data_IF_949811933547
#
_entry.id   IF_949811933547
#
_cell.length_a   1.000
_cell.length_b   1.000
_cell.length_c   1.000
_cell.angle_alpha   90.00
_cell.angle_beta   90.00
_cell.angle_gamma   90.00
#
_symmetry.space_group_name_H-M   'P 1'
#
loop_
_entity.id
_entity.type
_entity.pdbx_description
1 polymer ?
#
# COMPACT_ATOMS: atom_id res chain seq x y z
N UNK A 1 0.06 -13.52 10.63
CA UNK A 1 0.91 -12.38 9.76
C UNK A 1 -0.23 -11.46 9.45
N UNK A 2 0.14 -10.14 9.42
CA UNK A 2 -0.50 -8.81 9.59
C UNK A 2 -2.00 -9.27 8.59
N UNK A 3 -3.17 -9.25 9.56
CA UNK A 3 -4.61 -9.02 9.36
C UNK A 3 -4.69 -7.67 8.69
N UNK A 4 -5.20 -7.30 7.34
CA UNK A 4 -5.86 -5.96 7.16
C UNK A 4 -7.20 -5.79 7.08
N UNK A 5 -8.03 -5.15 7.49
CA UNK A 5 -9.31 -4.74 6.94
C UNK A 5 -9.38 -3.65 5.94
N UNK A 6 -10.01 -3.98 4.96
CA UNK A 6 -9.93 -3.26 3.52
C UNK A 6 -11.45 -2.80 3.16
N UNK A 7 -11.71 -1.26 3.08
CA UNK A 7 -12.96 -1.18 2.12
C UNK A 7 -13.34 -1.84 0.62
N UNK A 8 -14.13 -2.46 1.25
CA UNK A 8 -14.93 -3.36 -0.01
C UNK A 8 -15.29 -2.45 -0.94
N UNK A 9 -15.76 -1.33 -0.73
CA UNK A 9 -16.58 0.06 -2.01
C UNK A 9 -15.08 0.21 -2.07
N UNK A 10 -14.45 0.76 -1.73
CA UNK A 10 -13.01 1.31 -2.81
C UNK A 10 -12.57 0.22 -3.34
N UNK A 11 -12.06 -1.30 -2.90
CA UNK A 11 -11.81 -2.29 -3.42
C UNK A 11 -12.21 -2.42 -4.82
N UNK A 12 -13.62 -2.51 -4.77
CA UNK A 12 -14.17 -3.05 -5.88
C UNK A 12 -14.73 -1.62 -6.89
N UNK A 13 -14.39 -0.10 -6.27
CA UNK A 13 -14.10 1.01 -7.34
C UNK A 13 -13.01 0.76 -7.83
N UNK A 14 -11.89 0.61 -7.06
CA UNK A 14 -10.44 0.49 -7.82
C UNK A 14 -10.53 -0.56 -9.01
N UNK A 15 -10.52 -1.97 -8.07
CA UNK A 15 -10.59 -3.22 -9.51
C UNK A 15 -11.63 -2.92 -10.68
N UNK A 16 -12.85 -1.78 -10.45
CA UNK A 16 -13.62 -1.68 -11.83
C UNK A 16 -14.87 -2.87 -11.85
N UNK A 17 -14.72 -3.69 -11.62
CA UNK A 17 -15.70 -4.74 -11.80
C UNK A 17 -16.73 -5.02 -10.16
N UNK A 18 -17.82 -5.15 -10.69
CA UNK A 18 -18.66 -5.30 -9.38
C UNK A 18 -18.67 -6.99 -9.11
N UNK A 19 -19.24 -7.95 -8.29
CA UNK A 19 -19.21 -9.14 -8.00
C UNK A 19 -20.07 -9.70 -6.69
N UNK A 20 -21.05 -10.90 -6.94
CA UNK A 20 -21.21 -11.12 -5.58
C UNK A 20 -20.19 -11.37 -4.33
N UNK A 21 -20.68 -11.60 -3.32
CA UNK A 21 -19.84 -11.76 -1.91
C UNK A 21 -19.11 -13.43 -2.50
N UNK A 22 -20.18 -14.21 -2.68
CA UNK A 22 -19.69 -15.43 -2.97
C UNK A 22 -18.36 -15.26 -3.69
N UNK A 23 -18.44 -15.15 -4.70
CA UNK A 23 -17.72 -15.03 -5.64
C UNK A 23 -16.05 -14.05 -5.54
N UNK A 24 -16.82 -13.33 -4.55
CA UNK A 24 -15.28 -12.37 -4.32
C UNK A 24 -14.57 -12.66 -3.11
N UNK A 25 -15.27 -13.71 -2.42
CA UNK A 25 -14.39 -14.72 -1.15
C UNK A 25 -13.69 -15.43 -2.32
N UNK A 26 -14.21 -16.47 -2.95
CA UNK A 26 -13.71 -17.40 -3.74
C UNK A 26 -12.20 -16.72 -4.46
N UNK A 27 -12.41 -15.47 -5.41
CA UNK A 27 -11.59 -15.32 -6.01
C UNK A 27 -10.70 -14.42 -5.41
N UNK A 28 -10.74 -14.07 -4.05
CA UNK A 28 -9.49 -13.54 -3.02
C UNK A 28 -9.12 -14.69 -2.73
N UNK A 29 -9.74 -16.05 -1.94
CA UNK A 29 -9.09 -17.33 -2.10
C UNK A 29 -7.61 -17.77 -3.08
N UNK A 30 -8.26 -17.42 -3.94
CA UNK A 30 -7.48 -18.26 -5.29
C UNK A 30 -6.30 -17.17 -6.02
N UNK A 31 -6.57 -15.89 -5.09
CA UNK A 31 -5.33 -15.08 -4.90
C UNK A 31 -3.82 -15.36 -4.25
N UNK A 32 -3.87 -16.25 -3.55
CA UNK A 32 -3.33 -16.87 -2.76
C UNK A 32 -3.43 -15.90 -1.17
N UNK A 33 -4.37 -15.40 -0.83
CA UNK A 33 -3.98 -14.64 0.58
C UNK A 33 -5.44 -15.03 1.38
N UNK A 34 -5.11 -15.13 2.37
CA UNK A 34 -6.02 -15.94 3.72
C UNK A 34 -7.29 -15.17 3.56
N UNK A 35 -8.36 -15.49 3.54
CA UNK A 35 -9.76 -14.25 3.45
C UNK A 35 -10.24 -15.24 5.36
N UNK A 36 -10.30 -14.32 5.92
CA UNK A 36 -10.97 -14.02 7.43
C UNK A 36 -12.28 -13.60 7.15
N UNK A 37 -13.04 -12.60 6.91
CA UNK A 37 -14.07 -12.37 6.50
C UNK A 37 -14.18 -11.33 5.25
N UNK A 38 -15.78 -11.55 5.20
CA UNK A 38 -16.33 -10.35 3.68
C UNK A 38 -17.55 -10.03 4.33
N UNK A 39 -18.18 -8.79 5.42
CA UNK A 39 -18.93 -8.83 6.24
C UNK A 39 -19.44 -7.38 5.88
N UNK A 40 -20.43 -7.01 5.08
CA UNK A 40 -21.16 -5.80 5.30
C UNK A 40 -20.20 -4.84 3.63
N UNK A 41 -19.37 -3.82 4.35
CA UNK A 41 -18.28 -3.26 3.35
C UNK A 41 -17.16 -3.01 4.08
N UNK A 42 -16.71 -3.98 4.93
CA UNK A 42 -15.31 -4.78 4.90
C UNK A 42 -15.16 -6.22 4.55
N UNK A 43 -13.48 -6.35 4.27
CA UNK A 43 -13.24 -7.47 3.47
C UNK A 43 -11.65 -7.08 4.49
N UNK A 44 -11.69 -8.34 5.41
CA UNK A 44 -10.37 -8.78 6.43
C UNK A 44 -9.40 -9.89 5.54
N UNK A 45 -8.67 -9.84 5.19
CA UNK A 45 -7.71 -10.99 4.64
C UNK A 45 -5.77 -10.51 5.31
N UNK A 46 -6.06 -11.71 5.64
CA UNK A 46 -4.32 -12.35 6.15
C UNK A 46 -3.32 -12.25 5.05
N UNK A 47 -2.33 -11.25 5.01
CA UNK A 47 -1.54 -11.00 4.01
C UNK A 47 -0.19 -11.49 4.47
N UNK A 48 0.31 -12.22 3.97
CA UNK A 48 1.94 -13.08 3.54
C UNK A 48 3.04 -11.75 3.70
N UNK A 49 3.75 -12.24 4.35
CA UNK A 49 4.92 -11.25 4.85
C UNK A 49 5.82 -10.74 3.66
N UNK A 50 5.84 -11.89 2.93
CA UNK A 50 6.66 -11.37 1.36
C UNK A 50 5.49 -10.81 0.32
N UNK A 51 4.47 -10.32 0.50
CA UNK A 51 3.52 -9.44 -0.27
C UNK A 51 3.30 -8.26 0.43
N UNK A 52 4.32 -7.13 1.01
CA UNK A 52 4.13 -6.01 1.55
C UNK A 52 2.88 -4.70 0.53
N UNK A 53 3.07 -5.16 -0.90
CA UNK A 53 2.37 -4.63 -1.83
C UNK A 53 0.97 -4.95 -1.65
N UNK A 54 -0.06 -5.86 -0.88
CA UNK A 54 -0.98 -6.28 -1.08
C UNK A 54 -1.91 -5.42 0.69
N UNK A 55 -0.90 -4.88 1.42
CA UNK A 55 -1.30 -4.72 2.58
C UNK A 55 -2.11 -2.78 2.64
N UNK A 56 -2.66 -2.63 0.94
CA UNK A 56 -3.43 -1.46 0.74
C UNK A 56 -4.44 -1.82 0.12
N UNK A 57 -5.32 -1.06 0.01
CA UNK A 57 -6.65 -1.28 -1.12
C UNK A 57 -6.20 -1.24 -2.27
N UNK A 58 -4.94 -0.10 -2.86
CA UNK A 58 -4.68 0.24 -4.34
C UNK A 58 -4.21 -0.83 -4.32
N UNK A 59 -2.82 -1.45 -3.80
CA UNK A 59 -2.20 -2.51 -4.05
C UNK A 59 -3.26 -3.85 -4.09
N UNK A 60 -4.23 -4.14 -2.80
CA UNK A 60 -4.93 -5.21 -3.21
C UNK A 60 -5.38 -5.53 -4.17
N UNK A 61 -6.57 -4.39 -4.76
CA UNK A 61 -7.06 -3.82 -5.71
C UNK A 61 -6.46 -4.21 -7.02
N UNK A 62 -5.46 -3.51 -6.92
CA UNK A 62 -4.67 -3.84 -8.12
C UNK A 62 -4.26 -5.72 -8.76
N UNK A 63 -3.76 -6.27 -7.52
CA UNK A 63 -3.79 -7.38 -7.85
C UNK A 63 -4.56 -8.16 -7.96
N UNK A 64 -5.90 -8.11 -7.42
CA UNK A 64 -6.84 -8.62 -7.68
C UNK A 64 -7.70 -8.15 -8.81
N UNK A 65 -7.77 -7.08 -9.43
CA UNK A 65 -8.00 -6.56 -11.01
C UNK A 65 -6.96 -7.35 -12.33
N UNK A 66 -5.70 -7.43 -12.12
CA UNK A 66 -5.48 -8.21 -12.41
C UNK A 66 -5.29 -9.67 -12.86
N UNK A 67 -5.72 -10.34 -11.47
CA UNK A 67 -6.16 -11.49 -11.23
C UNK A 67 -7.46 -12.10 -11.84
N UNK A 68 -8.66 -11.02 -12.02
CA UNK A 68 -10.19 -11.11 -12.71
C UNK A 68 -9.97 -10.82 -13.93
N UNK A 69 -8.37 -10.71 -14.56
CA UNK A 69 -8.84 -10.30 -16.12
C UNK A 69 -9.41 -8.73 -16.52
N UNK A 70 -9.12 -8.19 -15.70
CA UNK A 70 -10.04 -7.03 -15.71
C UNK A 70 -9.20 -5.46 -16.41
N UNK A 71 -7.68 -5.33 -15.61
CA UNK A 71 -6.78 -4.59 -15.79
C UNK A 71 -5.40 -5.36 -15.57
N UNK A 72 -4.92 -5.90 -16.87
CA UNK A 72 -3.85 -7.23 -17.08
C UNK A 72 -2.83 -6.19 -17.45
N UNK A 73 -1.68 -6.78 -17.64
CA UNK A 73 -0.29 -6.70 -17.96
C UNK A 73 0.50 -5.29 -16.77
N UNK A 74 1.65 -5.37 -17.23
CA UNK A 74 2.32 -3.96 -16.21
C UNK A 74 1.83 -2.91 -15.91
N UNK A 75 1.96 -2.63 -14.57
CA UNK A 75 1.05 -1.13 -14.02
C UNK A 75 2.78 -0.20 -14.27
N UNK A 76 2.12 1.41 -15.06
CA UNK A 76 3.57 1.91 -15.58
C UNK A 76 3.28 3.06 -14.91
N UNK A 77 4.34 3.45 -13.81
CA UNK A 77 4.44 4.40 -13.17
C UNK A 77 5.53 5.64 -13.80
N UNK A 78 5.12 6.64 -13.83
CA UNK A 78 5.88 7.80 -14.80
C UNK A 78 6.58 8.36 -13.70
N UNK A 79 7.82 8.37 -13.94
CA UNK A 79 8.69 8.75 -12.87
C UNK A 79 9.58 10.08 -13.45
N UNK A 80 9.27 11.09 -13.15
CA UNK A 80 10.19 12.19 -13.54
C UNK A 80 11.34 12.59 -12.54
N UNK A 81 12.31 13.39 -13.23
CA UNK A 81 13.32 13.77 -12.23
C UNK A 81 13.16 14.62 -11.79
N UNK A 82 13.35 14.59 -10.12
CA UNK A 82 13.16 15.64 -9.37
C UNK A 82 13.88 17.22 -9.78
N UNK A 83 13.67 18.74 -9.22
CA UNK A 83 14.35 19.58 -9.73
C UNK A 83 15.72 19.21 -8.90
N UNK A 84 16.97 19.79 -9.39
CA UNK A 84 18.04 20.03 -8.82
C UNK A 84 18.18 20.39 -7.62
N UNK A 85 17.57 21.36 -7.28
CA UNK A 85 17.22 21.59 -5.80
C UNK A 85 17.09 20.37 -4.65
N UNK A 86 15.89 19.74 -5.04
CA UNK A 86 15.82 18.23 -4.31
C UNK A 86 16.66 17.50 -4.12
N UNK A 87 17.41 17.08 -3.08
CA UNK A 87 18.23 16.77 -2.12
C UNK A 87 18.29 16.37 -1.12
N UNK A 88 19.02 15.20 -0.72
CA UNK A 88 18.51 14.38 0.54
C UNK A 88 20.34 13.71 0.88
N UNK A 89 20.55 14.71 2.23
CA UNK A 89 22.29 13.56 2.13
C UNK A 89 22.25 13.46 3.74
N UNK A 90 22.47 12.03 3.62
CA UNK A 90 23.20 11.41 4.37
C UNK A 90 24.37 11.88 5.20
N UNK A 91 24.46 12.30 6.26
CA UNK A 91 25.66 12.47 6.73
C UNK A 91 26.08 11.76 7.17
N UNK A 92 27.37 12.12 7.42
CA UNK A 92 28.48 10.70 8.11
C UNK A 92 28.74 10.02 9.34
N UNK A 93 28.15 11.50 10.06
CA UNK A 93 27.60 10.91 11.61
C UNK A 93 26.55 9.97 11.80
N UNK A 94 25.62 9.99 10.71
CA UNK A 94 24.70 8.67 11.33
C UNK A 94 25.30 7.46 10.86
N UNK A 95 26.43 6.72 10.40
CA UNK A 95 26.82 5.64 9.76
C UNK A 95 26.51 4.71 10.78
N UNK A 96 26.58 4.94 11.88
CA UNK A 96 26.63 3.66 13.11
C UNK A 96 25.27 3.57 13.66
N UNK A 97 24.28 4.64 13.15
CA UNK A 97 23.11 4.72 13.62
C UNK A 97 21.86 4.31 12.29
N UNK A 98 21.86 5.02 11.72
CA UNK A 98 20.90 4.57 10.32
C UNK A 98 21.71 5.28 8.90
N UNK A 99 22.58 4.44 8.29
CA UNK A 99 23.36 5.25 7.09
C UNK A 99 22.37 5.37 5.88
N UNK A 100 21.77 4.78 6.01
CA UNK A 100 20.77 4.73 4.37
C UNK A 100 19.26 5.34 4.69
N UNK A 101 19.52 6.18 3.72
CA UNK A 101 17.25 7.15 3.36
C UNK A 101 17.24 6.97 2.32
N UNK A 102 16.18 6.50 1.40
CA UNK A 102 15.46 7.03 0.51
C UNK A 102 14.32 8.10 0.78
N UNK A 103 13.74 8.81 -0.46
CA UNK A 103 13.05 10.15 -0.55
C UNK A 103 12.74 9.94 -1.98
N UNK A 104 11.48 10.19 -1.89
CA UNK A 104 10.55 10.51 -3.07
C UNK A 104 9.56 11.68 -2.96
N UNK A 105 9.18 12.22 -4.19
CA UNK A 105 8.20 13.56 -3.83
C UNK A 105 7.10 12.87 -5.03
N UNK A 106 5.82 12.81 -4.67
CA UNK A 106 4.58 12.57 -4.95
C UNK A 106 3.85 14.19 -4.68
N UNK A 107 3.35 14.28 -6.40
CA UNK A 107 2.84 15.60 -6.65
C UNK A 107 1.56 15.62 -7.16
N UNK A 108 0.86 16.20 -6.83
CA UNK A 108 -0.38 16.57 -7.16
C UNK A 108 -1.60 15.48 -6.72
N UNK A 109 -1.50 15.83 -5.42
CA UNK A 109 -2.04 14.32 -4.15
C UNK A 109 -3.42 15.65 -3.52
N UNK A 110 -4.45 15.16 -4.06
CA UNK A 110 -5.38 15.89 -3.25
C UNK A 110 -5.68 14.70 -1.95
N UNK A 111 -5.74 14.96 -1.24
CA UNK A 111 -5.96 14.44 0.42
C UNK A 111 -7.42 14.48 1.15
N UNK A 112 -8.05 13.96 1.46
CA UNK A 112 -9.08 14.12 2.27
C UNK A 112 -8.87 12.86 3.55
N UNK A 113 -9.71 13.04 4.05
CA UNK A 113 -9.49 12.60 5.64
C UNK A 113 -9.30 11.05 5.44
N UNK A 114 -9.87 10.40 4.57
CA UNK A 114 -10.33 9.36 4.14
C UNK A 114 -8.78 8.74 3.62
N UNK A 115 -8.58 9.51 2.83
CA UNK A 115 -6.84 9.33 2.16
C UNK A 115 -5.62 9.43 2.94
N UNK A 116 -6.33 10.13 4.11
CA UNK A 116 -4.97 10.51 5.08
C UNK A 116 -4.82 9.06 6.06
N UNK A 117 -5.73 8.81 6.29
CA UNK A 117 -6.07 7.48 7.04
C UNK A 117 -5.42 6.32 6.24
N UNK A 118 -6.16 5.88 5.34
CA UNK A 118 -5.35 5.29 4.38
C UNK A 118 -3.64 5.27 4.31
N UNK A 119 -3.54 6.46 4.22
CA UNK A 119 -1.76 6.40 3.93
C UNK A 119 -1.08 6.37 5.58
N UNK A 120 -1.69 6.44 6.78
CA UNK A 120 -1.26 6.71 7.79
C UNK A 120 -1.16 4.66 7.97
N UNK A 121 -2.47 4.31 8.03
CA UNK A 121 -2.25 2.72 8.33
C UNK A 121 -1.11 2.05 7.24
N UNK A 122 -1.46 1.92 5.95
CA UNK A 122 0.03 1.31 5.32
C UNK A 122 1.21 2.04 5.93
N UNK A 123 1.38 2.91 5.94
CA UNK A 123 2.81 3.30 7.06
C UNK A 123 2.99 2.67 7.77
N UNK A 124 1.66 2.31 9.23
CA UNK A 124 1.87 1.53 10.43
C UNK A 124 1.96 0.27 10.24
N UNK A 125 1.60 -0.47 9.37
CA UNK A 125 1.54 -1.81 9.26
C UNK A 125 2.81 -2.07 8.49
N UNK A 126 3.76 -1.56 7.73
CA UNK A 126 4.41 -1.88 6.73
C UNK A 126 6.16 -1.40 8.29
N UNK A 127 5.70 -0.13 9.40
CA UNK A 127 6.61 -0.29 10.27
C UNK A 127 6.47 -1.73 10.84
N UNK A 128 5.41 -2.24 11.56
CA UNK A 128 5.58 -3.38 12.24
C UNK A 128 5.77 -4.36 11.57
N UNK A 129 5.52 -4.54 10.48
CA UNK A 129 5.72 -5.93 9.83
C UNK A 129 7.46 -6.05 8.76
N UNK A 130 7.28 -5.66 7.78
CA UNK A 130 8.76 -5.32 7.32
C UNK A 130 9.72 -4.71 7.10
N UNK A 131 9.36 -3.43 8.53
CA UNK A 131 10.04 -2.59 9.35
C UNK A 131 10.49 -3.02 10.47
N UNK A 132 10.09 -3.93 10.53
CA UNK A 132 10.23 -4.65 12.23
C UNK A 132 10.04 -4.38 13.28
N UNK A 133 9.23 -3.50 13.52
CA UNK A 133 8.50 -2.26 14.37
C UNK A 133 9.60 -1.01 14.50
N UNK A 134 9.52 -0.30 13.37
CA UNK A 134 10.59 0.32 12.94
C UNK A 134 12.18 0.12 12.53
N UNK A 135 12.49 -0.85 13.29
CA UNK A 135 14.49 -1.23 13.75
C UNK A 135 14.78 -1.39 12.10
N UNK A 136 14.09 -1.93 11.06
CA UNK A 136 14.75 -2.08 9.92
C UNK A 136 14.17 -1.05 8.40
N UNK A 137 13.30 -0.55 9.13
CA UNK A 137 12.64 0.56 8.19
C UNK A 137 11.78 1.78 8.93
N UNK A 138 12.14 2.75 8.56
CA UNK A 138 11.29 3.64 9.26
C UNK A 138 10.60 5.05 7.77
N UNK A 139 9.45 5.09 7.98
CA UNK A 139 8.75 5.78 6.78
C UNK A 139 8.05 7.18 7.35
N UNK A 140 8.08 8.16 6.81
CA UNK A 140 7.77 9.65 7.09
C UNK A 140 7.14 10.22 5.94
N UNK A 141 6.13 11.23 6.17
CA UNK A 141 5.37 11.63 5.05
C UNK A 141 4.96 13.17 5.61
N UNK A 142 5.57 14.26 4.99
CA UNK A 142 5.59 15.51 5.08
C UNK A 142 5.35 16.00 3.62
N UNK A 143 4.36 17.13 4.30
CA UNK A 143 4.05 18.04 3.14
C UNK A 143 5.62 19.01 3.06
N UNK A 144 5.72 18.86 1.12
CA UNK A 144 6.49 19.54 0.44
C UNK A 144 6.52 21.22 0.61
N UNK A 145 5.46 21.76 0.77
CA UNK A 145 5.58 23.30 0.92
C UNK A 145 4.71 23.32 2.32
N UNK A 146 5.57 24.52 3.29
CA UNK A 146 4.63 24.69 4.55
C UNK A 146 3.64 25.29 4.41
#
# INVERSE_FOLDING_TARGET
MPTVTLNKKTVMRLVGKEMPDEELKDRISMLGTDLESVEGDSIEVEIFPNRPDLLSEQGFARALSSFLGVKTGLSKFDIKKGKDDYRVIVDQSVESVRPFTACAIVKVLMFDDEKIREVIQIQEKLHVTYGRNRKKCAIGVYPLEK
#
